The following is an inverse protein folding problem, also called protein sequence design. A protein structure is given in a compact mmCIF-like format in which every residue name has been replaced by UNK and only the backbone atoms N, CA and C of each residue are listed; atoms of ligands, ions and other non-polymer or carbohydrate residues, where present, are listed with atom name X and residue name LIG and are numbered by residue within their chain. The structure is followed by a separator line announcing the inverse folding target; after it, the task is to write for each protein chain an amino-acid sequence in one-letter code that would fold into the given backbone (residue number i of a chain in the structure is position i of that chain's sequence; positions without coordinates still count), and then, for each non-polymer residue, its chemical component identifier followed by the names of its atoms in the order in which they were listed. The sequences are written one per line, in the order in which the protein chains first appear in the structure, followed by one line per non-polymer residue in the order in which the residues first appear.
data_IF_601348513898
#
_entry.id   IF_601348513898
#
_cell.length_a   1.000
_cell.length_b   1.000
_cell.length_c   1.000
_cell.angle_alpha   90.00
_cell.angle_beta   90.00
_cell.angle_gamma   90.00
#
_symmetry.space_group_name_H-M   'P 1'
#
loop_
_entity.id
_entity.type
_entity.pdbx_description
1 polymer ?
#
# COMPACT_ATOMS: atom_id res chain seq x y z
N UNK A 1 -2.84 15.53 -5.64
CA UNK A 1 -3.84 14.40 -5.43
C UNK A 1 -4.32 14.21 -6.87
N UNK A 2 -3.97 12.94 -7.31
CA UNK A 2 -4.72 12.22 -8.51
C UNK A 2 -5.14 10.98 -8.40
N UNK A 3 -6.34 10.91 -8.65
CA UNK A 3 -7.44 9.59 -8.69
C UNK A 3 -7.02 8.61 -9.32
N UNK A 4 -6.87 7.93 -9.11
CA UNK A 4 -6.59 6.20 -10.25
C UNK A 4 -8.04 5.34 -9.53
N UNK A 5 -8.09 4.61 -10.63
CA UNK A 5 -9.09 4.03 -10.18
C UNK A 5 -9.12 2.85 -11.39
N UNK A 6 -8.97 1.85 -10.93
CA UNK A 6 -8.76 0.48 -11.99
C UNK A 6 -10.06 -0.33 -12.22
N UNK A 7 -9.66 -1.18 -13.11
CA UNK A 7 -10.77 -1.61 -14.00
C UNK A 7 -11.31 -2.88 -13.86
N UNK A 8 -12.37 -3.50 -14.69
CA UNK A 8 -12.23 -5.13 -14.47
C UNK A 8 -11.34 -6.12 -15.29
N UNK A 9 -10.63 -6.94 -14.50
CA UNK A 9 -9.19 -7.25 -14.52
C UNK A 9 -8.03 -7.62 -13.45
N UNK A 10 -6.98 -7.05 -14.02
CA UNK A 10 -5.94 -7.08 -12.82
C UNK A 10 -5.12 -6.39 -13.33
N UNK A 11 -5.24 -5.08 -12.49
CA UNK A 11 -4.98 -3.64 -12.80
C UNK A 11 -3.23 -3.61 -12.41
N UNK A 12 -2.03 -3.41 -12.98
CA UNK A 12 -1.06 -3.43 -12.82
C UNK A 12 -0.40 -1.64 -12.98
N UNK A 13 0.27 -1.07 -12.03
CA UNK A 13 0.84 0.44 -12.36
C UNK A 13 1.69 0.31 -11.68
N UNK A 14 2.98 1.33 -12.38
CA UNK A 14 4.14 1.42 -11.95
C UNK A 14 4.04 3.75 -12.00
N UNK A 15 4.86 3.49 -10.96
CA UNK A 15 5.29 5.37 -10.93
C UNK A 15 6.52 5.61 -11.38
N UNK A 16 6.77 6.31 -11.83
CA UNK A 16 7.87 7.29 -12.62
C UNK A 16 8.24 7.85 -11.80
N UNK A 17 7.70 8.74 -10.82
CA UNK A 17 8.28 10.35 -9.92
C UNK A 17 7.01 9.80 -8.60
N UNK A 18 7.57 10.51 -7.95
CA UNK A 18 6.86 10.27 -6.50
C UNK A 18 5.51 11.15 -7.02
N UNK A 19 4.51 10.63 -6.01
CA UNK A 19 2.96 10.77 -6.60
C UNK A 19 1.82 10.81 -5.38
N UNK A 20 1.14 11.44 -5.22
CA UNK A 20 0.74 11.62 -4.34
C UNK A 20 -1.11 11.46 -4.89
N UNK A 21 -1.51 10.13 -4.65
CA UNK A 21 -2.47 9.60 -5.23
C UNK A 21 -3.43 8.94 -4.39
N UNK A 22 -4.52 9.16 -4.59
CA UNK A 22 -6.15 8.30 -4.46
C UNK A 22 -6.34 7.21 -5.16
N UNK A 23 -6.24 6.13 -4.65
CA UNK A 23 -6.85 4.86 -5.33
C UNK A 23 -7.79 4.15 -4.77
N UNK A 24 -8.27 3.22 -6.08
CA UNK A 24 -9.57 2.23 -5.53
C UNK A 24 -9.71 1.14 -6.92
N UNK A 25 -9.66 -0.12 -6.42
CA UNK A 25 -10.10 -1.21 -7.50
C UNK A 25 -8.37 -1.54 -7.80
N UNK A 26 -7.15 -1.31 -7.62
CA UNK A 26 -6.24 -2.04 -8.06
C UNK A 26 -5.57 -2.69 -7.37
N UNK A 27 -5.01 -3.95 -8.22
CA UNK A 27 -4.03 -5.43 -7.60
C UNK A 27 -3.22 -4.89 -7.51
N UNK A 28 -2.14 -4.17 -7.91
CA UNK A 28 -0.79 -3.84 -8.13
C UNK A 28 -0.34 -2.36 -8.13
N UNK A 29 0.66 -1.90 -7.51
CA UNK A 29 0.83 -0.70 -7.30
C UNK A 29 2.26 -0.74 -6.90
N UNK A 30 3.13 -0.34 -8.00
CA UNK A 30 4.95 -0.41 -7.66
C UNK A 30 5.15 1.01 -7.93
N UNK A 31 5.14 1.79 -6.64
CA UNK A 31 6.14 3.34 -6.45
C UNK A 31 7.34 3.50 -7.72
N UNK A 32 8.05 4.21 -6.81
CA UNK A 32 9.21 5.00 -7.32
C UNK A 32 10.65 5.15 -6.22
N UNK A 33 11.73 5.43 -6.64
CA UNK A 33 12.64 6.00 -6.05
C UNK A 33 12.18 7.48 -5.55
N UNK A 34 10.96 8.43 -5.51
CA UNK A 34 10.82 9.25 -5.21
C UNK A 34 9.34 9.18 -3.75
N UNK A 35 9.39 10.03 -2.95
CA UNK A 35 8.47 9.90 -2.27
C UNK A 35 7.05 9.87 -2.75
N UNK A 36 6.33 8.58 -2.67
CA UNK A 36 4.87 7.77 -2.83
C UNK A 36 3.86 8.23 -1.59
N UNK A 37 2.96 8.82 -1.98
CA UNK A 37 1.92 8.66 -0.69
C UNK A 37 0.96 8.32 -1.74
N UNK A 38 -0.04 7.29 -1.08
CA UNK A 38 -1.26 6.62 -1.64
C UNK A 38 -2.63 6.26 -0.76
N UNK A 39 -3.59 7.03 -1.09
CA UNK A 39 -4.80 6.77 -0.04
C UNK A 39 -5.85 6.36 -0.88
N UNK A 40 -6.16 4.72 -0.01
CA UNK A 40 -6.75 4.06 -0.80
C UNK A 40 -8.24 4.55 -0.30
N UNK A 41 -9.50 4.50 -1.43
CA UNK A 41 -10.94 5.00 -1.42
C UNK A 41 -11.74 3.46 -1.81
N UNK A 42 -11.66 3.39 -1.07
CA UNK A 42 -13.16 2.16 -0.52
C UNK A 42 -13.99 1.89 0.55
N UNK A 43 -14.93 1.36 0.23
CA UNK A 43 -15.77 1.03 1.23
C UNK A 43 -16.06 -0.45 1.53
N UNK A 44 -15.73 -1.09 1.09
CA UNK A 44 -16.27 -2.58 1.58
C UNK A 44 -13.51 -2.80 1.78
N UNK A 45 -13.19 -2.24 1.85
CA UNK A 45 -11.72 -2.56 1.54
C UNK A 45 -11.08 -2.87 0.29
N UNK A 46 -9.69 -3.10 0.61
CA UNK A 46 -9.07 -3.04 -0.86
C UNK A 46 -8.07 -4.43 -0.49
N UNK A 47 -7.35 -5.30 -1.31
CA UNK A 47 -6.60 -6.33 -1.40
C UNK A 47 -5.67 -5.45 -2.75
N UNK A 48 -4.49 -5.27 -2.27
CA UNK A 48 -3.74 -5.01 -3.12
C UNK A 48 -1.68 -5.42 -2.68
N UNK A 49 -0.98 -5.79 -3.56
CA UNK A 49 0.49 -5.94 -3.58
C UNK A 49 1.04 -4.43 -3.98
N UNK A 50 1.68 -4.18 -3.07
CA UNK A 50 2.74 -2.47 -3.14
C UNK A 50 4.27 -2.95 -3.24
N UNK A 51 4.77 -2.58 -3.97
CA UNK A 51 6.29 -2.41 -4.32
C UNK A 51 7.14 -0.88 -4.19
N UNK A 52 8.58 -0.95 -3.39
CA UNK A 52 8.42 0.39 -3.71
C UNK A 52 8.07 1.73 -3.16
N UNK A 53 6.94 1.87 -1.99
CA UNK A 53 6.44 2.70 -1.95
C UNK A 53 6.69 3.11 -0.19
N UNK A 54 6.20 4.90 0.02
CA UNK A 54 6.89 5.13 1.21
C UNK A 54 5.66 5.27 2.30
N UNK A 55 4.55 5.60 1.74
CA UNK A 55 3.01 5.68 2.18
C UNK A 55 2.24 5.15 2.03
N UNK A 56 1.05 4.78 2.88
CA UNK A 56 -0.03 4.08 2.47
C UNK A 56 -0.60 4.25 3.86
N UNK A 57 -2.14 5.10 3.09
CA UNK A 57 -3.64 4.80 4.44
C UNK A 57 -4.76 4.17 3.93
N UNK A 58 -4.74 3.49 4.67
CA UNK A 58 -6.07 2.89 4.52
C UNK A 58 -7.59 3.48 4.53
N UNK A 59 -8.66 2.97 4.20
CA UNK A 59 -10.31 3.41 3.71
C UNK A 59 -11.01 2.63 5.33
N UNK A 60 -11.79 2.64 4.49
CA UNK A 60 -13.15 2.15 5.21
C UNK A 60 -13.09 0.17 4.70
N UNK A 61 -13.57 -0.48 5.97
CA UNK A 61 -13.58 -1.73 5.31
C UNK A 61 -12.48 -2.53 5.68
N UNK A 62 -11.89 -3.43 4.90
CA UNK A 62 -10.93 -4.33 5.44
C UNK A 62 -9.55 -4.32 4.22
N UNK A 63 -8.58 -3.60 4.80
CA UNK A 63 -7.46 -3.31 3.75
C UNK A 63 -6.44 -4.57 4.62
N UNK A 64 -5.85 -5.32 3.26
CA UNK A 64 -4.97 -6.10 2.94
C UNK A 64 -3.88 -5.73 1.71
N UNK A 65 -2.59 -5.56 2.67
CA UNK A 65 -1.67 -5.28 1.67
C UNK A 65 -0.37 -5.68 1.98
N UNK A 66 0.15 -6.53 0.36
CA UNK A 66 1.26 -7.35 0.70
C UNK A 66 2.44 -6.80 -0.07
N UNK A 67 3.30 -7.14 0.72
CA UNK A 67 4.52 -6.21 -0.22
C UNK A 67 5.54 -6.80 -0.71
N UNK A 68 5.85 -6.47 -1.74
CA UNK A 68 6.90 -6.93 -3.08
C UNK A 68 8.32 -7.18 -2.39
N UNK A 69 9.01 -7.91 -3.13
CA UNK A 69 10.11 -8.69 -2.81
C UNK A 69 11.11 -7.68 -2.22
N UNK A 70 11.38 -6.14 -3.18
CA UNK A 70 12.30 -5.49 -3.30
C UNK A 70 12.47 -4.82 -1.60
N UNK A 71 11.72 -5.49 -0.69
CA UNK A 71 11.79 -4.58 0.32
C UNK A 71 11.32 -3.25 0.64
N UNK A 72 10.62 -2.68 2.04
CA UNK A 72 10.01 -1.60 1.37
C UNK A 72 10.35 -0.64 2.92
N UNK A 73 10.54 0.48 3.36
CA UNK A 73 10.13 1.41 4.38
C UNK A 73 8.80 2.14 4.41
N UNK A 74 8.05 1.66 5.16
CA UNK A 74 6.76 1.85 4.66
C UNK A 74 6.07 2.73 5.99
N UNK A 75 5.51 4.15 5.74
CA UNK A 75 4.52 4.66 6.70
C UNK A 75 3.17 3.89 6.43
N UNK A 76 2.32 3.24 7.81
CA UNK A 76 1.08 2.98 7.12
C UNK A 76 0.22 3.62 8.19
N UNK A 77 -0.87 3.85 7.98
CA UNK A 77 -2.42 4.20 9.12
C UNK A 77 -3.75 3.27 8.59
N UNK A 78 -4.42 2.87 9.10
CA UNK A 78 -6.00 2.82 9.08
C UNK A 78 -6.08 1.55 8.12
N UNK A 79 -4.93 0.35 8.01
CA UNK A 79 -4.45 -1.17 7.80
C UNK A 79 -5.04 -2.00 8.51
N UNK A 80 -5.85 -3.50 7.81
CA UNK A 80 -6.08 -4.45 8.92
C UNK A 80 -5.11 -5.61 8.64
N UNK A 81 -4.63 -5.55 7.59
CA UNK A 81 -3.21 -6.57 7.40
C UNK A 81 -2.23 -6.18 6.45
N UNK A 82 -1.08 -6.43 7.16
CA UNK A 82 0.04 -6.54 6.30
C UNK A 82 0.90 -7.54 6.13
N UNK A 83 2.17 -7.92 4.93
CA UNK A 83 2.15 -9.20 4.65
C UNK A 83 3.53 -8.44 4.17
N UNK A 84 4.67 -9.01 4.74
CA UNK A 84 6.10 -8.64 4.25
C UNK A 84 6.53 -9.26 2.91
N UNK A 85 7.45 -9.38 2.19
CA UNK A 85 8.14 -9.63 1.28
C UNK A 85 9.10 -10.87 1.50
N UNK A 86 10.01 -10.94 0.98
CA UNK A 86 11.26 -11.83 0.65
C UNK A 86 12.64 -10.61 1.04
N UNK A 87 12.41 -8.64 0.85
CA UNK A 87 13.60 -8.22 1.15
C UNK A 87 13.10 -7.59 2.58
N UNK A 88 13.74 -7.27 3.48
CA UNK A 88 13.72 -6.13 4.10
C UNK A 88 12.79 -5.16 4.79
N UNK A 89 11.52 -5.39 5.21
CA UNK A 89 10.80 -4.65 5.37
C UNK A 89 10.60 -3.42 6.83
N UNK A 90 10.14 -2.67 6.34
CA UNK A 90 10.34 -1.95 7.79
C UNK A 90 8.95 -1.02 7.68
N UNK A 91 8.37 -1.47 8.66
CA UNK A 91 6.89 -0.88 8.86
C UNK A 91 6.91 0.23 10.08
N UNK A 92 6.21 1.22 9.89
CA UNK A 92 5.77 2.26 10.93
C UNK A 92 4.44 2.58 10.91
N UNK A 93 3.96 2.51 11.93
CA UNK A 93 2.63 2.87 12.03
C UNK A 93 2.03 4.25 12.62
N UNK A 94 1.03 5.07 11.87
CA UNK A 94 1.26 6.25 12.21
C UNK A 94 0.39 6.46 13.40
N UNK A 95 -0.36 7.89 13.27
CA UNK A 95 -0.89 8.14 14.47
C UNK A 95 -2.57 7.98 14.31
N UNK A 96 -2.73 7.38 12.97
CA UNK A 96 -4.04 7.48 12.77
C UNK A 96 -5.36 6.49 13.51
N UNK A 97 -4.38 5.23 13.76
CA UNK A 97 -4.65 4.30 14.28
C UNK A 97 -4.89 2.84 13.32
N UNK A 98 -4.17 2.04 14.01
CA UNK A 98 -3.92 1.01 13.15
C UNK A 98 -4.63 -0.21 13.92
N UNK A 99 -5.40 -1.20 13.73
CA UNK A 99 -5.44 -2.85 13.74
C UNK A 99 -4.89 -4.03 13.04
N UNK A 100 -3.42 -4.13 13.00
CA UNK A 100 -2.68 -4.59 12.17
C UNK A 100 -2.28 -5.93 12.84
N UNK A 101 -3.01 -7.14 11.92
CA UNK A 101 -2.44 -8.57 11.60
C UNK A 101 -1.27 -8.16 10.85
N UNK A 102 0.28 -8.32 11.48
CA UNK A 102 1.27 -8.14 10.61
C UNK A 102 1.80 -9.84 9.92
N UNK A 103 2.58 -9.87 9.17
CA UNK A 103 3.51 -11.20 9.25
C UNK A 103 4.46 -11.09 7.95
N UNK A 104 5.67 -11.82 8.47
CA UNK A 104 6.64 -11.69 6.94
C UNK A 104 7.44 -10.02 7.02
N UNK A 105 7.25 -9.22 8.40
CA UNK A 105 8.27 -7.83 8.70
C UNK A 105 9.26 -7.88 8.75
N UNK A 106 9.98 -9.17 9.17
CA UNK A 106 10.75 -8.96 9.96
C UNK A 106 12.17 -10.47 9.10
N UNK A 107 12.83 -10.14 8.62
CA UNK A 107 14.52 -10.48 8.22
C UNK A 107 15.64 -9.56 8.67
#
# INVERSE_FOLDING_TARGET
METLIGTAGTDFITLTAGSTLQVSLLETLVGSSSSDVVFLNATVGTTMLVDVLETIVGAAGTDVISIGTSGSTMLVSLLETITGGAGTDVVTLGTAGNTILATGLLE
#
